data_IF_645924751351
#
_entry.id   IF_645924751351
#
_cell.length_a   1.000
_cell.length_b   1.000
_cell.length_c   1.000
_cell.angle_alpha   90.00
_cell.angle_beta   90.00
_cell.angle_gamma   90.00
#
_symmetry.space_group_name_H-M   'P 1'
#
loop_
_entity.id
_entity.type
_entity.pdbx_description
1 polymer ?
#
# COMPACT_ATOMS: atom_id res chain seq x y z
N UNK A 1 4.59 -8.39 2.22
CA UNK A 1 3.83 -9.19 2.11
C UNK A 1 3.34 -10.09 1.62
N UNK A 2 3.23 -10.55 0.78
CA UNK A 2 3.26 -11.78 -0.31
C UNK A 2 4.83 -12.18 -0.98
N UNK A 3 4.98 -12.51 -2.06
CA UNK A 3 5.85 -13.19 -2.97
C UNK A 3 7.57 -12.54 -1.62
N UNK A 4 7.71 -11.22 -1.40
CA UNK A 4 8.93 -10.98 -1.36
C UNK A 4 9.03 -10.82 0.30
N UNK A 5 8.31 -10.61 0.90
CA UNK A 5 7.75 -10.92 2.35
C UNK A 5 8.45 -9.41 3.08
N UNK A 6 8.14 -8.33 2.05
CA UNK A 6 8.25 -6.93 2.56
C UNK A 6 7.64 -6.22 2.81
N UNK A 7 7.80 -4.55 3.32
CA UNK A 7 6.17 -3.84 3.11
C UNK A 7 7.03 -2.73 2.47
N UNK A 8 6.35 -1.46 2.65
CA UNK A 8 6.61 -0.07 1.85
C UNK A 8 5.82 1.05 2.37
N UNK A 9 6.48 2.02 2.23
CA UNK A 9 5.56 3.42 2.68
C UNK A 9 4.65 4.03 1.21
N UNK A 10 3.38 4.34 1.87
CA UNK A 10 2.35 4.56 0.49
C UNK A 10 2.22 6.11 1.43
N UNK A 11 1.49 7.17 0.25
CA UNK A 11 1.09 7.84 0.07
C UNK A 11 -0.59 7.81 0.13
N UNK A 12 -1.20 7.82 1.12
CA UNK A 12 -2.64 7.21 1.60
C UNK A 12 -3.76 7.97 0.73
N UNK A 13 -3.48 9.42 0.73
CA UNK A 13 -4.54 10.43 0.63
C UNK A 13 -4.00 10.77 -1.09
N UNK A 14 -5.27 10.90 -1.54
CA UNK A 14 -5.42 11.61 -3.82
C UNK A 14 -5.47 12.59 -3.50
N UNK A 15 -4.99 13.62 -2.27
CA UNK A 15 -5.04 14.97 -1.53
C UNK A 15 -3.76 16.21 -1.83
N UNK A 16 -4.02 17.56 -1.32
CA UNK A 16 -3.14 18.13 -1.72
C UNK A 16 -1.79 17.87 -0.37
N UNK A 17 -1.80 17.42 0.36
CA UNK A 17 -1.24 16.98 1.28
C UNK A 17 -0.47 15.63 1.62
N UNK A 18 0.76 15.55 1.66
CA UNK A 18 1.52 14.57 1.44
C UNK A 18 1.44 13.23 2.83
N UNK A 19 0.80 11.83 3.21
CA UNK A 19 0.57 11.47 3.92
C UNK A 19 1.43 9.64 3.91
N UNK A 20 2.91 9.91 4.26
CA UNK A 20 3.28 8.61 4.49
C UNK A 20 2.74 7.51 5.18
N UNK A 21 2.61 6.78 5.39
CA UNK A 21 2.06 5.34 5.75
C UNK A 21 3.02 4.24 5.63
N UNK A 22 3.31 3.56 6.75
CA UNK A 22 4.00 2.01 6.77
C UNK A 22 2.75 1.24 6.54
N UNK A 23 3.06 0.51 5.23
CA UNK A 23 1.48 -0.49 4.90
C UNK A 23 1.96 -1.77 5.89
N UNK A 24 1.05 -2.43 6.17
CA UNK A 24 0.51 -3.46 6.83
C UNK A 24 -0.13 -4.47 6.28
N UNK A 25 -1.10 -4.51 5.45
CA UNK A 25 -1.64 -5.53 4.52
C UNK A 25 -2.22 -5.19 3.71
N UNK A 26 -2.09 -6.33 2.49
CA UNK A 26 -2.66 -6.15 1.45
C UNK A 26 -3.63 -7.41 0.79
N UNK A 27 -4.86 -7.70 0.68
CA UNK A 27 -5.82 -8.46 0.77
C UNK A 27 -6.77 -8.14 -0.75
N UNK A 28 -6.10 -9.63 -1.39
CA UNK A 28 -7.40 -9.72 -2.88
C UNK A 28 -8.40 -10.17 -2.05
N UNK A 29 -10.26 -9.06 -2.17
CA UNK A 29 -10.94 -9.68 -1.29
C UNK A 29 -11.86 -10.69 -2.83
N UNK A 30 -11.89 -10.29 -4.06
CA UNK A 30 -12.33 -10.86 -5.11
C UNK A 30 -11.60 -10.55 -6.03
N UNK A 31 -11.63 -11.17 -6.94
CA UNK A 31 -11.31 -11.69 -8.68
C UNK A 31 -11.93 -12.32 -9.53
N UNK A 32 -12.87 -11.68 -10.17
CA UNK A 32 -13.51 -12.14 -11.27
C UNK A 32 -13.09 -11.65 -12.77
N UNK A 33 -13.23 -12.85 -13.73
CA UNK A 33 -13.43 -12.12 -14.56
C UNK A 33 -14.60 -11.56 -15.35
N UNK A 34 -14.63 -10.72 -15.95
CA UNK A 34 -16.05 -9.79 -16.13
C UNK A 34 -15.64 -9.82 -17.64
N UNK A 35 -17.12 -9.56 -18.61
CA UNK A 35 -17.11 -9.12 -19.80
C UNK A 35 -17.01 -8.06 -20.00
N UNK A 36 -15.90 -7.81 -21.08
CA UNK A 36 -15.40 -6.64 -21.47
C UNK A 36 -16.25 -5.62 -22.07
N UNK A 37 -17.30 -5.90 -22.59
CA UNK A 37 -18.23 -4.80 -23.35
C UNK A 37 -19.20 -4.62 -21.89
N UNK A 38 -19.95 -5.79 -21.21
CA UNK A 38 -20.69 -4.90 -19.84
C UNK A 38 -19.53 -4.23 -19.02
N UNK A 39 -18.28 -4.53 -18.44
CA UNK A 39 -17.53 -3.47 -17.80
C UNK A 39 -17.16 -2.21 -18.16
N UNK A 40 -16.72 -2.31 -19.47
CA UNK A 40 -16.60 -1.26 -20.38
C UNK A 40 -17.66 -0.01 -20.95
N UNK A 41 -19.03 -0.76 -20.47
CA UNK A 41 -20.33 0.27 -20.39
C UNK A 41 -20.52 0.76 -18.87
N UNK A 42 -20.16 -0.12 -18.38
CA UNK A 42 -20.55 0.14 -16.75
C UNK A 42 -19.88 1.02 -15.82
N UNK A 43 -18.21 1.35 -16.31
CA UNK A 43 -17.15 2.35 -15.70
C UNK A 43 -17.14 2.98 -16.80
N UNK A 44 -16.93 2.81 -17.94
CA UNK A 44 -16.66 4.17 -18.87
C UNK A 44 -17.67 4.63 -19.78
N UNK A 45 -19.07 4.14 -19.79
CA UNK A 45 -19.96 4.36 -20.76
C UNK A 45 -19.85 4.20 -22.42
N UNK A 46 -18.87 3.34 -22.67
CA UNK A 46 -18.71 2.92 -24.18
C UNK A 46 -18.69 1.43 -24.07
N UNK A 47 -19.57 1.00 -25.15
CA UNK A 47 -19.29 -0.51 -25.28
C UNK A 47 -18.00 -1.03 -25.98
N UNK A 48 -17.21 -0.30 -26.11
CA UNK A 48 -16.19 -0.30 -26.88
C UNK A 48 -14.93 -0.51 -25.47
N UNK A 49 -14.06 -0.86 -25.11
CA UNK A 49 -12.87 -0.62 -24.16
C UNK A 49 -12.00 0.21 -24.86
N UNK A 50 -11.82 1.66 -24.10
CA UNK A 50 -11.30 2.43 -25.02
C UNK A 50 -9.29 2.25 -24.25
N UNK A 51 -8.80 1.83 -23.88
CA UNK A 51 -7.75 1.98 -22.59
C UNK A 51 -6.41 1.02 -23.42
N UNK A 52 -6.83 -0.41 -24.18
CA UNK A 52 -5.43 -1.07 -24.47
C UNK A 52 -6.08 -2.17 -25.54
N UNK A 53 -5.85 -1.67 -26.55
CA UNK A 53 -5.86 -2.78 -27.40
C UNK A 53 -5.35 -4.06 -27.56
N UNK A 54 -4.54 -4.27 -26.99
CA UNK A 54 -3.46 -5.43 -27.11
C UNK A 54 -4.25 -6.46 -25.63
N UNK A 55 -5.60 -6.00 -24.57
CA UNK A 55 -5.97 -6.75 -24.13
C UNK A 55 -6.84 -7.52 -24.55
N UNK A 56 -7.19 -8.99 -23.83
CA UNK A 56 -8.08 -9.52 -24.21
C UNK A 56 -8.66 -9.98 -23.28
N UNK A 57 -8.83 -10.17 -22.29
CA UNK A 57 -10.07 -10.09 -20.41
C UNK A 57 -9.48 -9.12 -19.83
N UNK A 58 -10.86 -9.00 -18.90
CA UNK A 58 -10.63 -8.12 -17.81
C UNK A 58 -10.94 -8.37 -17.13
N UNK A 59 -10.17 -8.43 -15.49
CA UNK A 59 -10.34 -9.36 -14.20
C UNK A 59 -11.19 -8.01 -13.54
N UNK A 60 -12.34 -7.81 -12.67
CA UNK A 60 -12.30 -7.21 -11.60
C UNK A 60 -11.98 -7.48 -10.34
N UNK A 61 -11.07 -6.45 -9.74
CA UNK A 61 -10.46 -6.96 -8.87
C UNK A 61 -10.44 -6.10 -7.12
N UNK A 62 -11.16 -6.08 -6.52
CA UNK A 62 -11.70 -5.49 -4.68
C UNK A 62 -10.01 -5.89 -4.02
N UNK A 63 -9.79 -5.26 -3.90
CA UNK A 63 -8.68 -5.19 -2.50
C UNK A 63 -8.84 -4.69 -1.63
N UNK A 64 -8.35 -4.74 -0.32
CA UNK A 64 -8.40 -4.48 0.95
C UNK A 64 -6.78 -4.01 1.37
N UNK A 65 -6.79 -2.81 1.77
CA UNK A 65 -5.43 -2.13 2.30
C UNK A 65 -5.32 -1.66 2.95
N UNK A 66 -4.00 -2.64 4.21
CA UNK A 66 -4.02 -1.58 5.77
C UNK A 66 -2.89 -1.19 5.59
N UNK A 67 -3.33 -0.06 6.42
CA UNK A 67 -1.34 0.62 6.65
C UNK A 67 -1.76 1.01 8.44
N UNK A 68 -1.06 1.49 8.80
CA UNK A 68 -0.90 2.32 10.70
C UNK A 68 -0.81 3.65 10.13
N UNK A 69 -1.35 3.99 11.29
CA UNK A 69 -1.86 5.66 11.13
C UNK A 69 -0.95 6.50 12.63
N UNK A 70 -0.64 7.42 12.81
CA UNK A 70 -0.52 8.32 13.95
C UNK A 70 -1.06 7.88 15.52
N UNK A 71 -0.08 7.01 16.75
CA UNK A 71 -0.33 7.90 17.72
C UNK A 71 0.89 8.19 18.67
N UNK A 72 0.28 8.92 19.75
CA UNK A 72 1.06 9.10 21.01
C UNK A 72 1.16 8.12 22.02
N UNK A 73 0.59 7.34 22.16
CA UNK A 73 0.83 6.02 23.34
C UNK A 73 1.79 5.53 23.49
N UNK A 74 2.18 5.09 24.78
CA UNK A 74 3.68 4.38 24.92
C UNK A 74 3.36 2.91 24.96
N UNK A 75 4.43 2.65 25.12
CA UNK A 75 4.67 1.14 25.65
C UNK A 75 4.55 0.43 24.37
N UNK A 76 4.65 -1.21 24.14
CA UNK A 76 5.21 -1.83 22.72
C UNK A 76 4.20 -2.41 22.16
N UNK A 77 3.08 -1.25 21.73
CA UNK A 77 2.02 -1.46 20.38
C UNK A 77 1.51 -2.80 19.77
N UNK A 78 3.03 -3.30 19.14
CA UNK A 78 3.19 -4.24 18.47
C UNK A 78 3.17 -5.56 18.84
N UNK A 79 3.79 -6.25 20.33
CA UNK A 79 3.82 -7.05 21.09
C UNK A 79 2.64 -7.19 21.57
N UNK A 80 2.46 -6.16 22.33
CA UNK A 80 0.95 -6.12 22.96
C UNK A 80 -0.68 -6.84 22.07
N UNK A 81 -0.28 -6.77 20.63
CA UNK A 81 -1.23 -6.02 19.62
C UNK A 81 -2.54 -5.09 19.69
N UNK A 82 -1.90 -3.76 20.58
CA UNK A 82 -2.53 -2.94 20.37
C UNK A 82 -2.69 -1.95 19.01
N UNK A 83 -1.35 -2.01 18.46
CA UNK A 83 -1.38 -1.51 17.04
C UNK A 83 -2.77 -1.87 16.19
N UNK A 84 -3.20 -2.65 16.50
CA UNK A 84 -4.61 -3.23 15.74
C UNK A 84 -5.43 -1.84 15.98
N UNK A 85 -5.72 -1.30 16.90
CA UNK A 85 -6.44 0.04 17.55
C UNK A 85 -5.95 1.22 16.81
N UNK A 86 -4.32 0.91 15.92
CA UNK A 86 -3.58 2.43 15.08
C UNK A 86 -3.95 1.63 13.67
N UNK A 87 -4.49 0.31 13.47
CA UNK A 87 -4.09 0.29 11.81
C UNK A 87 -6.26 0.46 11.31
N UNK A 88 -6.04 1.23 10.01
CA UNK A 88 -6.59 1.69 9.27
C UNK A 88 -6.87 0.78 7.83
N UNK A 89 -8.07 0.67 7.12
CA UNK A 89 -7.88 0.37 6.06
C UNK A 89 -9.01 0.96 4.89
N UNK A 90 -8.36 0.68 3.45
CA UNK A 90 -9.25 1.05 2.70
C UNK A 90 -9.27 -0.21 1.26
N UNK A 91 -10.81 0.25 0.98
CA UNK A 91 -10.95 -0.97 -0.03
C UNK A 91 -10.53 -0.24 -1.34
N UNK A 92 -9.88 -1.18 -2.48
CA UNK A 92 -9.68 -0.52 -3.58
C UNK A 92 -10.27 -1.27 -4.56
N UNK A 93 -10.33 -0.68 -5.86
CA UNK A 93 -11.00 -1.04 -6.84
C UNK A 93 -10.96 -0.80 -8.12
N UNK A 94 -10.22 -2.08 -8.99
CA UNK A 94 -9.95 -1.52 -10.62
C UNK A 94 -9.82 -2.82 -11.09
N UNK A 95 -10.17 -2.83 -12.61
CA UNK A 95 -10.40 -3.86 -14.00
C UNK A 95 -8.27 -3.95 -13.85
N UNK A 96 -7.81 -4.82 -14.05
CA UNK A 96 -6.44 -5.84 -14.81
C UNK A 96 -6.72 -5.75 -16.40
N UNK A 97 -6.31 -5.22 -16.70
CA UNK A 97 -6.02 -5.87 -18.46
C UNK A 97 -4.93 -7.13 -17.83
N UNK A 98 -5.64 -8.09 -19.09
CA UNK A 98 -4.61 -9.26 -19.66
C UNK A 98 -4.81 -10.21 -20.69
N UNK A 99 -3.56 -10.45 -20.92
CA UNK A 99 -3.54 -11.10 -22.31
C UNK A 99 -3.95 -12.29 -22.72
N UNK A 100 -3.77 -12.96 -23.80
CA UNK A 100 -4.07 -14.18 -23.74
C UNK A 100 -3.73 -15.12 -22.55
N UNK A 101 -2.62 -15.28 -22.01
CA UNK A 101 -1.70 -15.90 -21.09
C UNK A 101 -2.52 -15.62 -19.89
N UNK A 102 -3.12 -14.72 -19.70
CA UNK A 102 -3.49 -14.19 -18.20
C UNK A 102 -2.17 -13.48 -17.46
N UNK A 103 -1.34 -13.08 -17.98
CA UNK A 103 -0.24 -12.02 -17.78
C UNK A 103 -1.23 -10.82 -17.79
N UNK A 104 -0.69 -9.90 -16.39
CA UNK A 104 -1.01 -8.47 -16.11
C UNK A 104 -0.24 -7.83 -17.35
N UNK A 105 -1.23 -6.85 -17.98
CA UNK A 105 -0.62 -6.02 -18.76
C UNK A 105 -0.98 -4.24 -18.81
N UNK A 106 -1.78 -4.29 -17.93
CA UNK A 106 -2.25 -3.15 -17.06
C UNK A 106 -3.39 -2.82 -16.21
N UNK A 107 -4.03 -1.94 -16.20
CA UNK A 107 -5.29 -1.75 -15.45
C UNK A 107 -5.22 -0.25 -15.25
N UNK A 108 -7.45 -0.40 -14.71
CA UNK A 108 -8.15 0.65 -15.10
C UNK A 108 -8.72 1.15 -13.66
N UNK A 109 -8.07 1.94 -12.91
CA UNK A 109 -9.23 2.48 -11.45
C UNK A 109 -10.70 2.15 -11.89
N UNK A 110 -11.45 2.00 -10.91
CA UNK A 110 -12.92 2.27 -11.04
C UNK A 110 -13.05 2.63 -9.86
N UNK A 111 -15.20 3.00 -9.92
CA UNK A 111 -15.45 3.47 -8.63
C UNK A 111 -15.18 4.62 -8.50
N UNK A 112 -15.05 4.64 -6.91
CA UNK A 112 -14.58 5.74 -6.11
C UNK A 112 -12.45 5.79 -6.16
N UNK A 113 -12.27 4.75 -6.74
CA UNK A 113 -10.60 4.87 -6.47
C UNK A 113 -10.08 5.28 -8.08
N UNK A 114 -11.19 5.60 -8.61
CA UNK A 114 -10.89 6.64 -9.87
C UNK A 114 -9.95 7.76 -9.40
N UNK A 115 -10.38 8.49 -8.04
CA UNK A 115 -10.12 10.08 -7.53
C UNK A 115 -9.09 9.50 -6.66
N UNK A 116 -9.43 8.27 -5.78
CA UNK A 116 -9.55 8.21 -4.37
C UNK A 116 -8.16 7.05 -4.70
N UNK A 117 -7.42 6.91 -5.02
CA UNK A 117 -6.04 5.90 -4.86
C UNK A 117 -4.49 6.50 -4.46
N UNK A 118 -3.98 5.54 -4.02
CA UNK A 118 -2.53 5.84 -3.87
C UNK A 118 -1.75 6.42 -4.94
N UNK A 119 -1.57 7.93 -4.55
CA UNK A 119 -0.14 8.70 -5.45
C UNK A 119 1.01 7.70 -5.97
N UNK A 120 1.96 7.62 -5.01
CA UNK A 120 2.88 6.84 -4.88
C UNK A 120 3.28 5.67 -3.96
N UNK A 121 4.02 4.51 -4.02
CA UNK A 121 5.06 3.89 -2.83
C UNK A 121 6.57 4.21 -3.09
N UNK A 122 6.97 3.87 -2.23
CA UNK A 122 8.65 3.64 -1.91
C UNK A 122 8.73 2.55 -1.13
N UNK A 123 10.48 2.32 -1.28
CA UNK A 123 10.90 1.13 -0.04
C UNK A 123 12.08 2.32 0.16
N UNK A 124 12.33 2.00 1.63
CA UNK A 124 13.94 2.57 1.92
C UNK A 124 14.60 1.35 1.69
N UNK A 125 15.99 1.83 1.42
CA UNK A 125 17.11 0.51 0.92
C UNK A 125 17.72 0.12 1.81
N UNK A 126 17.80 1.27 3.38
CA UNK A 126 18.64 0.94 4.46
C UNK A 126 18.47 1.40 5.62
N UNK A 127 19.26 1.43 6.29
CA UNK A 127 19.22 2.03 7.92
C UNK A 127 20.01 2.77 6.89
N UNK A 128 20.19 4.38 8.32
CA UNK A 128 21.23 5.38 7.90
C UNK A 128 22.87 4.63 8.69
N UNK A 129 23.70 5.34 8.25
CA UNK A 129 25.16 4.89 8.70
C UNK A 129 25.35 5.37 10.09
N UNK A 130 25.85 4.09 10.61
CA UNK A 130 25.93 3.92 12.35
C UNK A 130 26.55 5.75 12.51
N UNK A 131 27.40 5.44 11.77
CA UNK A 131 28.27 7.14 12.74
C UNK A 131 27.24 8.46 12.19
N UNK A 132 26.30 8.60 11.60
CA UNK A 132 25.26 9.33 11.29
C UNK A 132 25.25 10.39 12.53
N UNK A 133 25.52 11.78 12.29
CA UNK A 133 24.80 12.93 13.19
C UNK A 133 24.33 13.15 12.68
N UNK A 134 23.18 14.02 12.95
CA UNK A 134 22.19 14.88 12.62
C UNK A 134 22.54 15.86 12.59
N UNK A 135 22.18 17.15 11.75
CA UNK A 135 22.29 18.37 11.65
C UNK A 135 22.15 19.55 13.54
N UNK A 136 21.50 18.68 13.65
CA UNK A 136 20.54 19.18 15.14
C UNK A 136 21.56 18.69 16.28
N UNK A 137 22.19 17.62 16.16
CA UNK A 137 23.27 16.87 16.80
C UNK A 137 22.95 15.62 17.55
N UNK A 138 22.13 14.70 16.36
CA UNK A 138 21.18 13.76 17.32
C UNK A 138 22.40 12.22 16.71
N UNK A 139 23.06 11.71 17.50
CA UNK A 139 23.39 10.49 16.68
C UNK A 139 23.01 9.75 16.85
N UNK A 140 22.69 8.56 15.61
CA UNK A 140 22.30 7.35 15.28
C UNK A 140 22.57 6.47 15.75
N UNK A 141 23.89 6.42 16.40
CA UNK A 141 24.16 5.51 17.00
C UNK A 141 23.61 4.86 18.37
N UNK A 142 23.99 6.57 19.41
CA UNK A 142 23.07 6.28 20.82
C UNK A 142 21.93 5.84 20.76
N UNK A 143 20.98 6.32 19.57
CA UNK A 143 19.64 6.00 19.23
C UNK A 143 19.35 4.43 19.24
N UNK A 144 20.34 3.91 18.53
CA UNK A 144 20.22 2.96 18.52
C UNK A 144 20.64 1.72 19.95
N UNK A 145 21.54 2.24 20.29
CA UNK A 145 21.86 1.97 21.90
C UNK A 145 20.79 1.76 22.52
N UNK A 146 19.61 2.63 22.64
CA UNK A 146 18.44 2.84 23.47
C UNK A 146 17.72 2.19 22.87
N UNK A 147 17.41 1.80 21.56
CA UNK A 147 16.46 1.16 21.41
C UNK A 147 16.66 -0.24 21.20
N UNK A 148 17.60 -0.82 21.08
CA UNK A 148 18.45 -1.71 21.91
C UNK A 148 18.06 -2.31 23.65
N UNK A 149 18.49 -1.47 24.34
CA UNK A 149 18.21 -1.65 25.63
C UNK A 149 16.57 -2.09 25.79
N UNK A 150 16.06 -0.91 25.19
CA UNK A 150 14.78 -1.11 25.42
C UNK A 150 13.91 -2.60 24.64
N UNK A 151 14.13 -2.64 23.77
CA UNK A 151 13.71 -3.92 23.30
C UNK A 151 14.18 -5.36 24.19
N UNK A 152 15.42 -4.93 24.84
CA UNK A 152 15.67 -5.96 25.65
C UNK A 152 15.16 -6.63 27.11
N UNK A 153 14.77 -5.08 27.61
CA UNK A 153 14.41 -5.03 28.72
C UNK A 153 15.38 -4.81 29.80
N UNK A 154 16.60 -4.31 29.56
CA UNK A 154 17.85 -4.22 30.29
C UNK A 154 17.45 -2.47 30.87
N UNK A 155 17.42 -2.25 31.83
CA UNK A 155 17.73 -0.94 32.92
C UNK A 155 18.17 -1.08 33.48
#
# INVERSE_FOLDING_TARGET
>A
MGKQKRSFVVDVTAGAEVWNQPVRSFTVRNMDLVNTRTASMRYFGTPTYPFNDKMVRLAYVKTSFSWIFESYIDGPLVSTGRIDSYTTSKDYEYLLELDINYNIIGGEWVGNSKEDHPDFLWFPTGRPAANTVTSVGLSYANIQELIQQSLTCNV
#
